data_IF_708512497854
#
_entry.id   IF_708512497854
#
_cell.length_a   1.000
_cell.length_b   1.000
_cell.length_c   1.000
_cell.angle_alpha   90.00
_cell.angle_beta   90.00
_cell.angle_gamma   90.00
#
_symmetry.space_group_name_H-M   'P 1'
#
loop_
_entity.id
_entity.type
_entity.pdbx_description
1 polymer ?
#
# COMPACT_ATOMS: atom_id res chain seq x y z
N UNK A 1 19.78 -26.62 -4.54
CA UNK A 1 20.26 -25.30 -4.64
C UNK A 1 19.13 -24.92 -4.45
N UNK A 2 19.52 -24.00 -3.29
CA UNK A 2 18.62 -22.81 -2.35
C UNK A 2 18.50 -21.55 -3.84
N UNK A 3 16.45 -21.44 -3.29
CA UNK A 3 16.30 -20.29 -4.37
C UNK A 3 16.52 -19.51 -3.90
N UNK A 4 16.37 -17.90 -4.21
CA UNK A 4 16.48 -16.83 -3.37
C UNK A 4 14.93 -16.69 -2.94
N UNK A 5 14.89 -15.67 -1.65
CA UNK A 5 13.74 -15.42 -0.74
C UNK A 5 13.83 -14.18 -0.33
N UNK A 6 12.79 -13.86 0.02
CA UNK A 6 12.75 -12.20 0.26
C UNK A 6 11.36 -12.05 1.56
N UNK A 7 11.56 -11.62 2.64
CA UNK A 7 10.20 -11.48 3.04
C UNK A 7 9.78 -10.12 2.66
N UNK A 8 8.31 -9.72 2.81
CA UNK A 8 7.78 -8.42 3.17
C UNK A 8 6.63 -8.35 3.83
N UNK A 9 6.12 -7.54 4.71
CA UNK A 9 4.86 -7.12 5.27
C UNK A 9 3.50 -7.45 4.02
N UNK A 10 2.47 -8.11 4.33
CA UNK A 10 1.58 -8.56 3.87
C UNK A 10 0.72 -7.19 3.49
N UNK A 11 0.91 -6.68 4.73
CA UNK A 11 -0.03 -4.96 4.67
C UNK A 11 0.94 -4.27 3.01
N UNK A 12 2.04 -4.07 2.74
CA UNK A 12 3.16 -3.82 2.12
C UNK A 12 2.62 -4.42 0.91
N UNK A 13 2.65 -5.54 0.74
CA UNK A 13 1.61 -6.33 -0.66
C UNK A 13 0.60 -6.25 -0.84
N UNK A 14 -0.29 -5.93 -0.20
CA UNK A 14 -1.35 -5.45 -0.15
C UNK A 14 -1.46 -4.05 -1.11
N UNK A 15 -0.70 -3.08 -0.63
CA UNK A 15 -0.85 -1.86 -1.31
C UNK A 15 -0.25 -1.81 -2.67
N UNK A 16 0.43 -2.73 -2.62
CA UNK A 16 1.40 -2.87 -4.19
C UNK A 16 0.19 -3.27 -4.78
N UNK A 17 -0.59 -4.62 -4.45
CA UNK A 17 -1.39 -4.96 -5.42
C UNK A 17 -2.51 -4.01 -5.75
N UNK A 18 -3.10 -3.43 -4.75
CA UNK A 18 -4.02 -2.36 -5.14
C UNK A 18 -3.01 -1.03 -6.16
N UNK A 19 -2.09 -0.72 -6.22
CA UNK A 19 -0.90 -0.04 -6.78
C UNK A 19 -1.65 -0.11 -8.46
N UNK A 20 -1.04 -2.24 -8.34
CA UNK A 20 -0.85 -2.35 -9.58
C UNK A 20 -1.91 -2.25 -10.28
N UNK A 21 -3.30 -2.68 -9.89
CA UNK A 21 -4.53 -3.02 -10.06
C UNK A 21 -5.24 -1.76 -10.34
N UNK A 22 -5.12 -0.26 -10.08
CA UNK A 22 -5.65 0.78 -9.94
C UNK A 22 -5.54 1.04 -11.80
N UNK A 23 -6.82 1.94 -12.27
CA UNK A 23 -7.21 1.98 -13.35
C UNK A 23 -5.77 3.15 -13.58
N UNK A 24 -5.49 3.86 -13.10
CA UNK A 24 -4.00 4.73 -13.24
C UNK A 24 -3.23 3.67 -13.94
N UNK A 25 -2.72 2.81 -13.01
CA UNK A 25 -1.72 1.89 -13.08
C UNK A 25 -2.02 1.22 -14.87
N UNK A 26 -3.05 0.35 -14.92
CA UNK A 26 -3.04 0.15 -16.07
C UNK A 26 -3.43 1.01 -17.17
N UNK A 27 -4.20 1.89 -16.90
CA UNK A 27 -4.06 3.02 -18.36
C UNK A 27 -2.43 3.66 -18.58
N UNK A 28 -2.00 3.38 -17.40
CA UNK A 28 -0.48 3.63 -18.15
C UNK A 28 0.28 2.50 -18.46
N UNK A 29 0.03 1.21 -18.57
CA UNK A 29 0.87 0.46 -18.72
C UNK A 29 0.19 0.30 -20.16
N UNK A 30 -0.94 0.56 -20.04
CA UNK A 30 -1.96 0.19 -21.98
C UNK A 30 -0.75 1.38 -22.63
N UNK A 31 -0.76 2.03 -22.29
CA UNK A 31 -0.03 3.79 -22.82
C UNK A 31 1.37 2.65 -23.49
N UNK A 32 2.08 2.38 -22.58
CA UNK A 32 3.61 1.73 -22.67
C UNK A 32 3.65 0.34 -23.64
N UNK A 33 2.61 -0.79 -23.48
CA UNK A 33 2.11 -1.47 -24.35
C UNK A 33 2.08 -0.94 -25.78
N UNK A 34 1.18 -0.43 -25.98
CA UNK A 34 0.68 0.36 -27.10
C UNK A 34 1.94 1.13 -27.93
N UNK A 35 3.02 1.00 -27.47
CA UNK A 35 3.64 1.81 -28.38
C UNK A 35 3.55 2.83 -29.72
N UNK A 36 2.88 4.00 -30.08
CA UNK A 36 1.89 4.47 -30.88
C UNK A 36 2.45 3.69 -32.64
N UNK A 37 1.93 2.16 -33.01
CA UNK A 37 2.49 1.90 -34.22
C UNK A 37 2.14 2.60 -35.28
N UNK A 38 1.25 2.96 -35.56
CA UNK A 38 0.48 3.48 -36.85
C UNK A 38 0.27 4.98 -36.94
N UNK A 39 0.87 6.21 -35.94
CA UNK A 39 0.56 7.68 -36.29
C UNK A 39 1.92 8.44 -36.97
N UNK A 40 2.71 8.79 -37.64
CA UNK A 40 3.64 9.22 -38.06
C UNK A 40 3.79 10.57 -37.50
N UNK A 41 3.54 11.05 -36.60
CA UNK A 41 3.61 12.43 -35.90
C UNK A 41 3.42 12.99 -34.85
N UNK A 42 3.12 11.96 -33.86
CA UNK A 42 2.88 11.87 -32.00
C UNK A 42 4.38 12.17 -31.81
N UNK A 43 5.16 13.19 -30.89
CA UNK A 43 6.04 13.01 -30.70
C UNK A 43 6.12 11.64 -29.03
N UNK A 44 6.48 10.45 -29.02
CA UNK A 44 6.24 10.01 -28.02
C UNK A 44 7.15 9.70 -26.77
N UNK A 45 7.46 9.83 -26.07
CA UNK A 45 8.27 10.32 -24.84
C UNK A 45 9.32 8.55 -24.84
N UNK A 46 10.87 9.16 -24.74
CA UNK A 46 11.37 8.13 -24.68
C UNK A 46 10.98 6.91 -23.42
N UNK A 47 11.03 5.88 -23.99
CA UNK A 47 10.18 4.74 -22.92
C UNK A 47 11.46 4.81 -21.31
N UNK A 48 12.69 5.07 -21.38
CA UNK A 48 13.34 5.47 -20.22
C UNK A 48 12.26 6.77 -19.19
N UNK A 49 12.08 7.62 -19.94
CA UNK A 49 11.29 8.74 -19.17
C UNK A 49 9.69 7.87 -18.54
N UNK A 50 9.10 7.28 -19.45
CA UNK A 50 7.66 6.55 -19.26
C UNK A 50 8.35 5.31 -18.40
N UNK A 51 8.95 4.94 -17.93
CA UNK A 51 8.82 4.30 -16.96
C UNK A 51 9.84 4.79 -15.82
N UNK A 52 10.22 5.81 -15.61
CA UNK A 52 10.39 6.48 -14.80
C UNK A 52 8.99 7.26 -14.20
N UNK A 53 8.24 7.55 -14.96
CA UNK A 53 6.80 8.15 -14.87
C UNK A 53 5.79 6.94 -14.08
N UNK A 54 6.20 5.56 -14.37
CA UNK A 54 5.54 4.32 -14.18
C UNK A 54 5.66 3.73 -12.50
N UNK A 55 7.21 4.30 -12.35
CA UNK A 55 7.45 4.08 -11.17
C UNK A 55 7.11 5.00 -9.83
N UNK A 56 7.47 6.64 -10.29
CA UNK A 56 6.41 7.35 -9.32
C UNK A 56 5.20 7.65 -9.43
N UNK A 57 4.27 7.06 -10.13
CA UNK A 57 2.98 6.72 -10.18
C UNK A 57 3.29 5.69 -9.08
N UNK A 58 3.17 4.92 -9.41
CA UNK A 58 3.42 3.59 -8.48
C UNK A 58 3.39 3.45 -7.04
N UNK A 59 4.43 4.37 -6.91
CA UNK A 59 5.32 4.73 -5.33
C UNK A 59 3.79 5.90 -4.75
N UNK A 60 2.99 6.72 -5.91
CA UNK A 60 1.77 7.74 -5.28
C UNK A 60 0.92 6.78 -5.05
N UNK A 61 0.79 6.19 -5.56
CA UNK A 61 -0.84 5.08 -5.76
C UNK A 61 -0.57 4.29 -4.20
N UNK A 62 0.69 3.69 -4.07
CA UNK A 62 1.13 2.75 -2.81
C UNK A 62 0.57 4.02 -1.57
N UNK A 63 1.21 5.03 -1.39
CA UNK A 63 0.87 5.99 -0.71
C UNK A 63 -0.50 6.60 0.37
N UNK A 64 -1.18 6.89 -1.51
CA UNK A 64 -2.56 6.58 -1.46
C UNK A 64 -3.40 5.95 -0.73
N UNK A 65 -3.30 4.71 -1.23
CA UNK A 65 -3.45 3.34 -0.41
C UNK A 65 -3.59 3.07 0.96
N UNK A 66 -2.38 3.29 1.82
CA UNK A 66 -1.96 3.40 2.99
C UNK A 66 -2.53 4.60 3.60
N UNK A 67 -2.83 6.05 3.26
CA UNK A 67 -3.82 7.16 3.90
C UNK A 67 -4.88 6.70 3.60
N UNK A 68 -5.74 5.79 2.70
CA UNK A 68 -7.12 5.93 2.82
C UNK A 68 -7.48 4.81 2.88
N UNK A 69 -6.37 3.71 3.64
CA UNK A 69 -6.61 2.48 4.73
C UNK A 69 -6.50 2.86 6.26
N UNK A 70 -5.42 4.24 6.34
CA UNK A 70 -5.08 4.48 8.22
C UNK A 70 -6.63 5.36 8.44
N UNK A 71 -7.39 6.01 7.16
CA UNK A 71 -8.39 6.64 7.34
C UNK A 71 -9.71 5.86 7.22
N UNK A 72 -9.82 4.79 6.76
CA UNK A 72 -11.13 4.48 7.03
C UNK A 72 -10.86 2.92 8.23
N UNK A 73 -9.53 2.71 8.78
CA UNK A 73 -9.42 2.14 10.00
C UNK A 73 -10.68 3.57 10.72
N UNK A 74 -9.24 4.23 11.10
CA UNK A 74 -9.99 5.64 11.96
C UNK A 74 -11.53 5.50 12.38
N UNK A 75 -11.68 5.52 10.78
CA UNK A 75 -13.32 5.74 10.34
C UNK A 75 -14.42 4.50 11.09
N UNK A 76 -13.67 3.31 11.22
CA UNK A 76 -14.26 1.90 11.77
C UNK A 76 -14.08 2.09 13.05
N UNK A 77 -13.16 2.61 13.57
CA UNK A 77 -12.97 2.39 15.02
C UNK A 77 -13.80 3.77 15.53
N UNK A 78 -13.77 4.76 15.18
CA UNK A 78 -14.91 6.08 15.22
C UNK A 78 -16.35 4.94 15.84
N UNK A 79 -16.91 4.38 14.36
CA UNK A 79 -17.99 3.32 13.70
C UNK A 79 -18.18 2.63 15.05
N UNK A 80 -17.23 1.86 15.80
CA UNK A 80 -17.48 0.38 16.53
C UNK A 80 -17.46 1.89 18.48
N UNK A 81 -16.77 2.34 18.35
CA UNK A 81 -17.20 3.40 19.72
C UNK A 81 -18.62 3.71 20.09
N UNK A 82 -18.97 4.49 18.61
CA UNK A 82 -20.25 5.38 18.43
C UNK A 82 -21.37 4.15 18.38
N UNK A 83 -20.58 2.64 18.25
CA UNK A 83 -21.76 1.42 18.39
C UNK A 83 -22.05 1.26 19.95
N UNK A 84 -21.60 1.36 20.93
CA UNK A 84 -21.22 1.16 22.44
C UNK A 84 -22.71 2.66 22.84
N UNK A 85 -23.20 2.13 24.01
CA UNK A 85 -23.26 3.34 24.99
C UNK A 85 -22.54 3.36 25.79
N UNK A 86 -22.47 4.93 26.38
CA UNK A 86 -21.75 5.98 27.03
C UNK A 86 -21.24 4.60 28.23
N UNK A 87 -21.79 3.99 29.03
CA UNK A 87 -21.61 2.89 30.09
C UNK A 87 -20.58 1.93 29.56
N UNK A 88 -21.14 1.16 28.37
CA UNK A 88 -20.61 -0.09 27.75
C UNK A 88 -19.38 0.62 27.34
N UNK A 89 -19.30 1.88 26.42
CA UNK A 89 -18.05 2.35 26.13
C UNK A 89 -16.51 2.65 27.49
N UNK A 90 -17.34 3.32 28.45
CA UNK A 90 -16.59 3.56 29.63
C UNK A 90 -16.17 1.83 30.24
N UNK A 91 -16.51 0.64 30.30
CA UNK A 91 -16.58 -0.21 31.06
C UNK A 91 -15.42 -1.09 30.18
N UNK A 92 -15.70 -1.06 28.84
CA UNK A 92 -14.64 -1.29 28.00
C UNK A 92 -13.11 -0.67 27.97
N UNK A 93 -13.81 0.30 27.88
CA UNK A 93 -11.98 1.32 28.35
C UNK A 93 -11.28 1.02 29.38
N UNK A 94 -12.44 0.71 30.47
CA UNK A 94 -11.80 0.30 31.79
C UNK A 94 -10.92 -0.94 32.08
N UNK A 95 -11.64 -1.98 31.48
CA UNK A 95 -11.41 -3.52 31.07
C UNK A 95 -10.42 -3.60 30.25
N UNK A 96 -10.18 -3.24 29.17
CA UNK A 96 -9.20 -3.31 28.40
C UNK A 96 -8.40 -2.46 27.84
N UNK A 97 -8.69 -1.12 27.83
CA UNK A 97 -8.28 0.12 27.59
C UNK A 97 -8.28 0.89 26.55
N UNK A 98 -7.85 1.58 26.09
CA UNK A 98 -8.63 2.55 24.39
C UNK A 98 -8.50 1.98 23.29
N UNK A 99 -7.53 0.65 23.38
CA UNK A 99 -6.73 -0.05 22.40
C UNK A 99 -8.37 -0.85 22.05
N UNK A 100 -9.71 -0.34 21.14
CA UNK A 100 -11.06 -1.06 20.25
C UNK A 100 -10.40 -3.03 19.90
N UNK A 101 -9.17 -2.83 19.49
CA UNK A 101 -8.95 -4.18 19.18
C UNK A 101 -8.53 -5.21 19.89
N UNK A 102 -8.65 -5.08 21.13
CA UNK A 102 -8.71 -5.97 22.20
C UNK A 102 -10.15 -6.05 22.61
N UNK A 103 -10.77 -5.56 22.53
CA UNK A 103 -12.39 -5.44 22.77
C UNK A 103 -12.70 -6.51 21.87
N UNK A 104 -13.59 -7.75 23.18
CA UNK A 104 -14.49 -8.65 22.30
C UNK A 104 -15.85 -8.63 21.71
N UNK A 105 -15.53 -7.12 20.72
CA UNK A 105 -16.95 -6.56 20.01
C UNK A 105 -17.46 -7.75 19.32
N UNK A 106 -18.88 -8.27 19.96
CA UNK A 106 -19.55 -8.99 18.97
C UNK A 106 -20.69 -8.04 17.79
N UNK A 107 -20.39 -7.15 18.02
CA UNK A 107 -21.48 -5.73 17.35
C UNK A 107 -22.00 -4.61 18.36
N UNK A 108 -23.00 -4.12 18.29
CA UNK A 108 -23.51 -3.07 18.85
C UNK A 108 -24.08 -3.38 20.34
N UNK A 109 -23.77 -2.54 20.99
CA UNK A 109 -24.30 -3.14 22.38
C UNK A 109 -25.74 -3.23 22.83
N UNK A 110 -26.25 -4.25 23.25
CA UNK A 110 -28.10 -4.36 23.10
C UNK A 110 -28.51 -3.50 23.66
N UNK A 111 -28.10 -2.36 24.77
CA UNK A 111 -28.99 -0.99 25.45
C UNK A 111 -29.23 -0.28 23.85
N UNK A 112 -28.69 -0.32 22.76
CA UNK A 112 -28.41 0.27 21.63
C UNK A 112 -29.45 -0.58 20.68
N UNK A 113 -29.47 -1.71 20.97
CA UNK A 113 -30.34 -2.41 19.83
C UNK A 113 -31.52 -2.27 19.80
N UNK A 114 -32.23 -2.59 21.05
CA UNK A 114 -33.60 -2.46 21.10
C UNK A 114 -34.28 -1.00 20.37
N UNK A 115 -33.41 -0.10 20.40
CA UNK A 115 -33.56 1.71 19.90
C UNK A 115 -33.76 1.38 18.47
N UNK A 116 -32.96 0.63 17.92
CA UNK A 116 -31.96 1.04 16.47
C UNK A 116 -32.85 -0.01 15.81
N UNK A 117 -34.18 -1.35 15.68
CA UNK A 117 -34.86 -1.95 15.33
C UNK A 117 -35.44 -1.36 14.18
N UNK A 118 -35.74 0.01 14.06
CA UNK A 118 -36.98 0.99 13.41
C UNK A 118 -35.50 1.40 11.93
N UNK A 119 -34.40 1.66 11.79
CA UNK A 119 -33.12 2.30 11.30
C UNK A 119 -32.67 1.13 10.47
N UNK A 120 -32.19 0.94 9.48
CA UNK A 120 -31.56 -0.28 8.79
C UNK A 120 -30.10 0.77 8.57
N UNK A 121 -29.47 -0.21 9.85
CA UNK A 121 -28.20 0.48 9.70
C UNK A 121 -27.17 -0.24 8.78
N UNK A 122 -26.01 -0.13 8.34
CA UNK A 122 -25.31 -0.69 7.64
C UNK A 122 -24.77 -1.43 9.24
N UNK A 123 -24.70 -2.59 8.80
CA UNK A 123 -24.27 -3.51 9.70
C UNK A 123 -22.17 -2.99 9.65
N UNK A 124 -22.10 -2.82 10.92
CA UNK A 124 -20.67 -2.66 11.35
C UNK A 124 -20.38 -4.22 11.49
N UNK A 125 -19.34 -4.41 10.47
CA UNK A 125 -18.81 -5.94 10.94
C UNK A 125 -17.79 -6.14 11.63
N UNK A 126 -18.00 -7.41 12.57
CA UNK A 126 -17.04 -7.38 13.61
C UNK A 126 -15.47 -8.26 13.33
N UNK A 127 -14.46 -7.81 13.26
CA UNK A 127 -13.40 -8.15 13.29
C UNK A 127 -12.57 -8.46 14.23
N UNK A 128 -11.37 -9.47 14.33
CA UNK A 128 -11.09 -9.80 15.54
C UNK A 128 -9.38 -9.53 15.46
N UNK A 129 -8.97 -9.29 14.42
CA UNK A 129 -7.26 -8.02 14.29
C UNK A 129 -7.58 -7.45 13.21
N UNK A 130 -6.83 -5.83 13.02
CA UNK A 130 -6.27 -5.17 12.33
C UNK A 130 -6.25 -5.77 10.80
N UNK A 131 -5.54 -6.78 11.07
CA UNK A 131 -5.15 -7.61 9.56
C UNK A 131 -6.50 -8.21 9.09
N UNK A 132 -7.68 -9.05 9.85
CA UNK A 132 -8.44 -9.39 9.05
C UNK A 132 -9.23 -8.08 8.59
N UNK A 133 -9.60 -7.13 9.43
CA UNK A 133 -10.22 -5.47 8.66
C UNK A 133 -9.75 -5.40 7.19
N UNK A 134 -8.12 -5.13 7.01
CA UNK A 134 -7.84 -4.73 6.23
C UNK A 134 -7.63 -6.13 5.12
N UNK A 135 -7.89 -7.34 5.02
CA UNK A 135 -7.90 -7.66 4.50
C UNK A 135 -8.99 -7.57 3.95
N UNK A 136 -10.37 -7.08 4.09
CA UNK A 136 -11.97 -7.31 3.99
C UNK A 136 -12.06 -6.34 2.96
N UNK A 137 -11.11 -4.68 4.00
CA UNK A 137 -11.45 -3.59 3.35
C UNK A 137 -10.68 -3.64 2.32
N UNK A 138 -9.90 -4.24 1.75
CA UNK A 138 -8.64 -3.58 0.07
C UNK A 138 -9.86 -5.11 -0.49
N UNK A 139 -9.96 -5.75 -0.12
CA UNK A 139 -11.01 -6.84 -0.98
C UNK A 139 -12.00 -6.33 -1.44
N UNK A 140 -12.91 -5.22 -0.67
CA UNK A 140 -13.87 -4.55 -1.04
C UNK A 140 -13.64 -3.32 -2.19
N UNK A 141 -12.57 -3.28 -2.17
CA UNK A 141 -12.16 -2.29 -3.61
C UNK A 141 -11.49 -2.97 -4.48
N UNK A 142 -11.39 -4.41 -4.71
CA UNK A 142 -10.98 -5.31 -5.64
C UNK A 142 -12.51 -5.27 -7.02
N UNK A 143 -13.01 -5.41 -7.95
CA UNK A 143 -14.07 -5.34 -8.36
C UNK A 143 -14.11 -6.96 -8.45
N UNK A 144 -13.36 -7.45 -8.62
CA UNK A 144 -13.34 -9.01 -9.56
C UNK A 144 -12.93 -10.46 -8.42
N UNK A 145 -11.87 -10.20 -7.44
CA UNK A 145 -11.16 -11.29 -6.76
C UNK A 145 -10.35 -10.85 -5.29
N UNK A 146 -10.33 -11.41 -4.43
CA UNK A 146 -10.09 -11.60 -3.36
C UNK A 146 -8.73 -10.39 -2.98
N UNK A 147 -8.30 -9.63 -2.24
CA UNK A 147 -7.04 -9.09 -2.52
C UNK A 147 -5.92 -10.20 -2.74
N UNK A 148 -6.03 -11.59 -2.28
CA UNK A 148 -5.22 -12.67 -1.71
C UNK A 148 -4.69 -13.08 -3.35
N UNK A 149 -5.90 -12.97 -4.10
CA UNK A 149 -5.95 -13.71 -5.66
C UNK A 149 -5.51 -12.52 -6.23
N UNK A 150 -5.48 -10.77 -5.77
CA UNK A 150 -4.90 -9.82 -6.76
C UNK A 150 -3.31 -9.79 -6.40
N UNK A 151 -2.50 -10.63 -4.26
CA UNK A 151 -1.36 -10.28 -4.76
C UNK A 151 -0.82 -11.50 -5.44
N UNK A 152 -0.99 -12.54 -5.62
CA UNK A 152 -1.29 -14.04 -5.91
C UNK A 152 -0.85 -13.46 -7.69
N UNK A 153 -1.61 -12.81 -8.22
CA UNK A 153 -1.68 -12.58 -9.61
C UNK A 153 -0.82 -11.84 -9.77
N UNK A 154 -0.85 -10.47 -8.58
CA UNK A 154 0.48 -9.58 -9.47
C UNK A 154 2.06 -9.99 -9.11
N UNK A 155 2.28 -11.14 -8.15
CA UNK A 155 3.73 -12.12 -7.92
C UNK A 155 3.46 -12.72 -9.48
N UNK A 156 2.87 -13.81 -9.46
CA UNK A 156 2.96 -14.46 -10.61
C UNK A 156 3.43 -13.74 -11.76
N UNK A 157 2.93 -12.52 -12.46
CA UNK A 157 3.40 -11.38 -13.39
C UNK A 157 4.64 -10.67 -13.17
N UNK A 158 5.15 -10.62 -11.99
CA UNK A 158 6.62 -10.83 -11.55
C UNK A 158 7.70 -11.81 -11.16
N UNK A 159 6.95 -12.80 -12.15
CA UNK A 159 7.49 -14.06 -11.71
C UNK A 159 8.33 -14.52 -10.57
N UNK A 160 7.33 -14.11 -9.64
CA UNK A 160 7.47 -14.69 -8.15
C UNK A 160 6.10 -15.53 -7.56
N UNK A 161 5.91 -16.07 -6.55
CA UNK A 161 5.17 -16.57 -6.10
C UNK A 161 5.06 -16.61 -4.86
N UNK A 162 4.24 -16.77 -3.53
CA UNK A 162 4.27 -17.33 -2.29
C UNK A 162 3.17 -18.10 -2.10
N UNK A 163 3.58 -19.28 -1.10
CA UNK A 163 3.26 -20.51 -0.57
C UNK A 163 2.07 -19.84 0.43
N UNK A 164 2.08 -19.01 1.18
CA UNK A 164 0.82 -18.49 1.93
C UNK A 164 -0.51 -18.06 1.08
N UNK A 165 0.20 -17.44 0.14
CA UNK A 165 -1.17 -17.22 -1.41
C UNK A 165 -1.89 -18.32 -1.55
N UNK A 166 -0.87 -19.16 -2.11
CA UNK A 166 -1.64 -20.70 -2.71
C UNK A 166 -2.71 -21.36 -1.58
N UNK A 167 -2.30 -21.06 -0.34
CA UNK A 167 -2.84 -22.33 0.52
C UNK A 167 -4.45 -21.65 0.44
N UNK A 168 -5.60 -23.16 0.76
CA UNK A 168 -6.49 -22.54 0.81
C UNK A 168 -7.13 -21.41 1.45
N UNK A 169 -8.04 -21.08 0.91
CA UNK A 169 -8.28 -19.47 2.04
C UNK A 169 -9.04 -19.44 3.21
N UNK A 170 -8.80 -20.28 4.30
CA UNK A 170 -9.43 -20.85 5.38
C UNK A 170 -8.29 -20.11 6.05
N UNK A 171 -8.30 -18.91 6.89
CA UNK A 171 -7.02 -18.13 7.64
C UNK A 171 -6.79 -16.63 7.32
N UNK A 172 -6.34 -16.11 8.30
CA UNK A 172 -6.01 -14.95 8.48
C UNK A 172 -4.50 -14.53 7.58
N UNK A 173 -4.18 -13.75 6.78
CA UNK A 173 -2.96 -13.84 6.17
C UNK A 173 -1.78 -13.60 7.23
N UNK A 174 -0.29 -14.45 7.32
CA UNK A 174 0.89 -14.39 8.15
C UNK A 174 0.44 -12.59 8.15
N UNK A 175 1.20 -12.26 9.11
CA UNK A 175 1.96 -10.84 8.83
C UNK A 175 2.98 -10.56 8.06
N UNK A 176 3.56 -11.42 7.10
CA UNK A 176 4.94 -11.35 6.53
C UNK A 176 4.62 -12.62 5.74
N UNK A 177 4.84 -12.38 4.62
CA UNK A 177 4.45 -13.11 3.26
C UNK A 177 6.15 -13.48 2.63
N UNK A 178 6.71 -14.81 2.69
CA UNK A 178 7.63 -14.92 2.35
C UNK A 178 7.38 -14.92 0.48
N UNK A 179 8.45 -14.25 -0.38
CA UNK A 179 8.27 -14.27 -1.96
C UNK A 179 9.30 -14.91 -2.34
N UNK A 180 9.24 -16.04 -3.51
CA UNK A 180 10.14 -16.48 -4.37
C UNK A 180 10.15 -16.75 -5.03
N UNK A 181 11.46 -16.32 -6.35
CA UNK A 181 11.12 -16.59 -7.71
C UNK A 181 10.20 -18.53 -7.90
N UNK A 182 9.18 -17.84 -9.19
CA UNK A 182 8.81 -19.07 -9.69
C UNK A 182 9.66 -20.02 -10.39
N UNK A 183 9.70 -21.34 -10.39
CA UNK A 183 10.50 -22.01 -11.11
C UNK A 183 10.29 -21.86 -12.94
N UNK A 184 9.17 -21.70 -13.44
CA UNK A 184 8.98 -21.64 -14.85
C UNK A 184 9.87 -19.84 -15.16
N UNK A 185 9.88 -18.71 -13.78
CA UNK A 185 10.20 -17.37 -14.23
C UNK A 185 11.77 -17.53 -14.00
N UNK A 186 12.46 -18.39 -13.61
CA UNK A 186 13.78 -19.08 -13.05
C UNK A 186 14.40 -19.71 -14.58
N UNK A 187 14.10 -20.79 -14.89
CA UNK A 187 14.42 -21.79 -16.23
C UNK A 187 14.43 -20.50 -17.44
N UNK A 188 13.30 -19.22 -17.28
CA UNK A 188 13.32 -18.65 -18.58
C UNK A 188 14.36 -17.54 -18.54
N UNK A 189 14.80 -17.75 -17.44
CA UNK A 189 16.13 -16.65 -17.17
C UNK A 189 17.51 -17.18 -17.40
N UNK A 190 17.52 -18.25 -16.98
CA UNK A 190 18.79 -19.14 -17.48
C UNK A 190 18.99 -19.49 -18.66
N UNK A 191 17.35 -19.82 -19.65
CA UNK A 191 17.64 -20.22 -20.51
C UNK A 191 18.45 -18.38 -21.65
N UNK A 192 17.87 -17.17 -21.22
CA UNK A 192 18.30 -16.25 -21.72
C UNK A 192 19.38 -15.93 -21.90
N UNK A 193 20.08 -15.90 -20.22
CA UNK A 193 21.15 -15.27 -19.95
C UNK A 193 22.41 -16.94 -19.45
N UNK A 194 22.51 -17.95 -19.92
CA UNK A 194 23.13 -18.59 -19.85
C UNK A 194 23.66 -19.03 -18.25
N UNK A 195 23.61 -18.56 -17.02
CA UNK A 195 23.43 -18.03 -15.62
C UNK A 195 22.82 -19.61 -14.33
N UNK A 196 23.41 -19.62 -13.77
CA UNK A 196 23.30 -20.23 -12.79
C UNK A 196 21.80 -19.85 -12.04
N UNK A 197 20.97 -21.01 -11.78
CA UNK A 197 19.16 -20.52 -11.36
C UNK A 197 19.47 -19.76 -10.04
N UNK A 198 20.60 -19.93 -9.21
CA UNK A 198 20.44 -19.18 -7.63
C UNK A 198 20.62 -17.56 -8.05
N UNK A 199 21.13 -17.47 -8.68
CA UNK A 199 21.66 -16.08 -9.73
C UNK A 199 20.55 -15.55 -10.41
N UNK A 200 19.97 -16.51 -11.20
CA UNK A 200 18.51 -16.22 -12.10
C UNK A 200 17.41 -15.41 -10.68
N UNK A 201 17.54 -16.68 -9.88
CA UNK A 201 16.20 -16.46 -8.81
C UNK A 201 16.31 -15.10 -8.17
N UNK A 202 17.70 -14.89 -7.57
CA UNK A 202 18.01 -13.34 -6.88
C UNK A 202 17.61 -12.39 -7.77
N UNK A 203 17.90 -12.05 -9.31
CA UNK A 203 17.39 -11.55 -10.07
C UNK A 203 15.98 -11.02 -10.17
N UNK A 204 15.38 -11.96 -10.43
CA UNK A 204 13.83 -11.82 -10.34
C UNK A 204 13.36 -11.47 -9.32
N UNK A 205 13.84 -11.72 -7.74
CA UNK A 205 13.21 -11.23 -6.44
C UNK A 205 13.90 -9.93 -6.35
N UNK A 206 14.95 -9.61 -6.30
CA UNK A 206 15.38 -8.23 -6.73
C UNK A 206 14.42 -7.32 -7.32
N UNK A 207 14.27 -7.39 -8.96
CA UNK A 207 13.25 -6.91 -9.65
C UNK A 207 12.17 -7.15 -9.52
N UNK A 208 11.24 -7.62 -8.74
CA UNK A 208 10.19 -7.91 -8.56
C UNK A 208 10.09 -6.88 -7.46
N UNK A 209 10.79 -6.77 -5.58
CA UNK A 209 11.43 -5.86 -4.52
C UNK A 209 11.06 -4.84 -5.45
N UNK A 210 12.28 -4.05 -6.74
CA UNK A 210 11.91 -2.67 -6.89
C UNK A 210 10.53 -2.40 -7.60
N UNK A 211 10.27 -3.25 -8.61
CA UNK A 211 9.40 -3.31 -9.49
C UNK A 211 8.00 -3.09 -8.80
N UNK A 212 7.50 -3.37 -7.53
CA UNK A 212 6.39 -3.75 -6.83
C UNK A 212 6.51 -2.39 -6.01
N UNK A 213 7.71 -1.79 -5.79
CA UNK A 213 7.84 -0.50 -4.79
C UNK A 213 7.77 -1.37 -3.20
N UNK A 214 7.87 -2.41 -2.91
CA UNK A 214 8.06 -3.14 -1.42
C UNK A 214 8.80 -2.26 -0.96
N UNK A 215 9.98 -1.97 -0.75
CA UNK A 215 10.70 -1.14 -0.05
C UNK A 215 10.24 -0.15 0.80
N UNK A 216 9.26 0.68 -0.06
CA UNK A 216 8.46 1.98 -0.11
C UNK A 216 7.29 1.59 0.94
N UNK A 217 6.23 0.54 0.26
CA UNK A 217 5.61 0.20 1.05
C UNK A 217 5.83 -0.43 2.67
N UNK A 218 6.97 -0.86 2.89
CA UNK A 218 7.79 -1.33 3.87
C UNK A 218 7.27 -0.27 5.26
N UNK A 219 8.09 0.68 4.17
CA UNK A 219 8.67 2.39 5.14
C UNK A 219 7.17 3.08 5.82
N UNK A 220 6.09 2.61 4.79
CA UNK A 220 5.07 3.38 5.12
C UNK A 220 4.27 2.76 5.92
N UNK A 221 4.29 1.20 5.81
CA UNK A 221 3.12 0.42 6.71
C UNK A 221 3.69 0.23 8.15
N UNK A 222 5.42 0.82 8.40
CA UNK A 222 5.96 0.84 9.57
C UNK A 222 5.59 2.23 9.87
N UNK A 223 5.23 3.24 9.44
CA UNK A 223 5.02 4.53 10.05
C UNK A 223 3.31 4.24 10.37
N UNK A 224 2.75 3.78 9.84
CA UNK A 224 1.11 3.73 10.28
C UNK A 224 1.24 2.97 11.00
N UNK A 225 1.99 1.79 11.68
CA UNK A 225 1.93 0.91 12.63
C UNK A 225 2.14 1.57 13.95
N UNK A 226 3.48 2.54 13.63
CA UNK A 226 3.74 3.19 14.36
C UNK A 226 2.75 4.40 15.03
N UNK A 227 2.23 5.58 14.26
CA UNK A 227 1.04 6.16 14.65
C UNK A 227 0.11 5.05 15.02
N UNK A 228 -0.01 3.86 15.38
CA UNK A 228 -1.17 3.44 15.67
C UNK A 228 -0.93 2.82 17.39
N UNK A 229 0.23 2.53 17.15
CA UNK A 229 0.59 1.59 18.46
C UNK A 229 1.08 2.90 19.39
N UNK A 230 1.51 3.87 19.14
CA UNK A 230 1.84 4.97 20.02
C UNK A 230 0.60 5.56 21.25
N UNK A 231 -0.45 4.81 21.36
CA UNK A 231 -1.35 5.27 22.17
C UNK A 231 -1.25 4.14 23.58
N UNK A 232 -0.68 3.50 23.63
CA UNK A 232 -0.52 2.44 24.23
C UNK A 232 0.58 1.92 25.45
N UNK A 233 1.75 3.19 25.43
CA UNK A 233 2.67 3.02 26.46
C UNK A 233 1.71 3.07 27.99
N UNK A 234 2.07 2.67 29.03
CA UNK A 234 1.75 3.07 30.13
C UNK A 234 2.11 4.38 30.55
N UNK A 235 1.28 5.22 30.39
CA UNK A 235 1.48 6.49 31.05
C UNK A 235 1.86 6.51 32.75
N UNK A 236 2.86 6.07 32.69
CA UNK A 236 3.38 6.85 34.15
C UNK A 236 2.17 7.92 35.06
N UNK A 237 1.75 7.49 35.50
CA UNK A 237 0.63 8.56 36.62
C UNK A 237 1.42 9.96 37.03
N UNK A 238 1.28 10.62 35.61
CA UNK A 238 1.75 12.02 36.56
C UNK A 238 -0.04 12.49 36.10
N UNK A 239 -0.32 13.17 37.76
CA UNK A 239 -1.04 14.09 37.70
C UNK A 239 -1.44 14.89 37.01
N UNK A 240 -2.70 15.06 37.07
CA UNK A 240 -3.46 16.55 35.86
C UNK A 240 -3.48 18.03 36.22
N UNK A 241 -2.65 18.52 35.66
CA UNK A 241 -2.08 20.05 35.90
C UNK A 241 -2.84 20.08 34.85
N UNK A 242 -4.12 21.03 35.04
CA UNK A 242 -4.81 22.02 33.66
C UNK A 242 -4.29 22.85 33.03
N UNK A 243 -3.87 22.37 32.03
CA UNK A 243 -3.26 23.45 31.04
C UNK A 243 -4.18 23.37 29.68
N UNK A 244 -5.26 24.05 29.73
CA UNK A 244 -5.56 24.51 28.77
C UNK A 244 -4.71 24.75 27.43
N UNK A 245 -4.49 23.48 26.50
CA UNK A 245 -3.89 23.95 24.87
C UNK A 245 -4.50 24.06 24.19
N UNK A 246 -4.83 25.13 23.44
CA UNK A 246 -5.53 25.17 22.21
C UNK A 246 -4.97 24.10 21.07
N UNK A 247 -5.75 22.97 20.67
CA UNK A 247 -5.54 21.93 20.13
C UNK A 247 -5.41 22.51 18.76
N UNK A 248 -4.59 22.74 18.20
CA UNK A 248 -4.72 23.17 16.62
C UNK A 248 -4.92 22.09 15.84
N UNK A 249 -6.07 22.01 15.29
CA UNK A 249 -6.56 21.00 14.20
C UNK A 249 -5.41 20.33 13.63
N UNK A 250 -5.51 18.79 13.95
CA UNK A 250 -4.23 18.22 12.83
C UNK A 250 -4.54 18.09 11.26
N UNK A 251 -5.56 18.75 10.89
CA UNK A 251 -5.87 19.24 9.37
C UNK A 251 -4.69 20.24 9.03
N UNK A 252 -4.23 21.21 9.85
CA UNK A 252 -3.31 22.06 9.03
C UNK A 252 -1.54 21.90 9.54
N UNK A 253 -1.26 20.59 10.02
CA UNK A 253 -0.40 20.20 10.53
C UNK A 253 -0.14 19.16 8.93
N UNK A 254 -0.99 18.41 8.71
CA UNK A 254 -1.12 17.33 7.22
C UNK A 254 -0.83 18.75 6.10
N UNK A 255 -1.63 19.51 5.97
CA UNK A 255 -1.44 20.69 4.68
C UNK A 255 -0.20 21.58 5.03
N UNK A 256 0.71 21.59 6.06
CA UNK A 256 1.43 22.39 6.12
C UNK A 256 2.97 21.07 5.54
N UNK A 257 3.00 20.04 5.94
CA UNK A 257 3.73 18.76 5.56
C UNK A 257 3.56 18.50 4.02
N UNK A 258 2.21 18.57 3.42
CA UNK A 258 1.99 18.41 2.23
C UNK A 258 2.78 19.35 1.35
N UNK A 259 2.39 20.79 1.68
CA UNK A 259 3.18 21.80 1.07
C UNK A 259 4.40 21.48 1.01
N UNK A 260 4.96 21.83 2.42
CA UNK A 260 6.81 21.81 2.07
C UNK A 260 6.97 20.16 1.16
N UNK A 261 6.22 19.43 0.82
CA UNK A 261 6.74 18.50 0.16
C UNK A 261 6.43 18.46 -1.22
N UNK A 262 5.27 19.48 -1.76
CA UNK A 262 5.43 20.17 -3.22
C UNK A 262 6.81 21.01 -3.23
N UNK A 263 6.52 22.06 -2.12
CA UNK A 263 7.59 22.82 -2.49
C UNK A 263 9.23 22.43 -2.56
N UNK A 264 9.20 20.85 -2.48
CA UNK A 264 10.78 20.86 -2.47
C UNK A 264 10.66 19.68 -3.52
N UNK A 265 9.91 19.43 -3.92
CA UNK A 265 9.35 18.58 -4.93
C UNK A 265 9.71 19.67 -6.68
N UNK A 266 8.74 19.91 -6.60
CA UNK A 266 8.55 21.18 -7.43
C UNK A 266 10.43 21.78 -8.43
N UNK A 267 11.22 22.33 -7.73
CA UNK A 267 12.33 22.31 -8.37
C UNK A 267 13.19 21.39 -8.49
N UNK A 268 13.30 20.34 -8.16
CA UNK A 268 13.91 18.89 -8.46
C UNK A 268 13.24 18.84 -9.81
N UNK A 269 12.12 18.61 -9.84
CA UNK A 269 11.10 17.97 -10.94
C UNK A 269 11.34 19.40 -12.15
N UNK A 270 11.57 20.36 -12.07
CA UNK A 270 11.90 21.60 -12.86
C UNK A 270 13.40 21.53 -13.51
N UNK A 271 14.45 20.90 -12.63
CA UNK A 271 15.96 20.62 -12.72
C UNK A 271 16.16 19.63 -13.92
N UNK A 272 15.00 18.62 -13.41
CA UNK A 272 15.10 17.36 -14.09
C UNK A 272 14.68 17.57 -15.76
N UNK A 273 13.23 18.38 -15.74
CA UNK A 273 13.08 18.74 -16.65
C UNK A 273 13.88 19.19 -17.43
N UNK A 274 14.48 21.17 -16.99
CA UNK A 274 15.67 21.38 -17.96
C UNK A 274 16.48 20.23 -18.20
N UNK A 275 17.08 19.65 -18.06
CA UNK A 275 18.49 18.56 -17.80
C UNK A 275 17.59 18.11 -19.12
N UNK A 276 16.86 17.57 -18.97
CA UNK A 276 15.92 16.41 -19.92
C UNK A 276 15.69 17.75 -21.19
N UNK A 277 15.20 18.48 -21.37
CA UNK A 277 15.36 19.27 -22.68
C UNK A 277 16.51 19.87 -22.86
N UNK A 278 17.61 20.45 -21.74
CA UNK A 278 18.69 20.38 -22.67
C UNK A 278 19.68 19.30 -23.00
N UNK A 279 19.41 17.98 -22.76
CA UNK A 279 20.09 16.87 -23.20
C UNK A 279 19.18 16.96 -24.61
N UNK A 280 18.15 17.12 -24.63
CA UNK A 280 17.53 16.63 -26.01
C UNK A 280 17.90 17.83 -27.55
N UNK A 281 18.07 18.98 -26.89
CA UNK A 281 18.19 19.90 -27.72
C UNK A 281 20.29 20.44 -27.89
N UNK A 282 20.92 19.71 -26.72
CA UNK A 282 22.58 19.90 -27.27
C UNK A 282 22.54 18.13 -28.40
N UNK A 283 22.05 17.93 -28.45
CA UNK A 283 22.36 16.38 -29.22
C UNK A 283 22.98 17.62 -30.25
N UNK A 284 24.88 16.64 -30.02
CA UNK A 284 25.42 17.33 -31.06
C UNK A 284 24.96 17.19 -32.84
N UNK A 285 24.83 18.54 -33.20
CA UNK A 285 24.40 18.11 -34.96
C UNK A 285 25.73 17.54 -35.63
N UNK A 286 26.69 16.75 -35.07
CA UNK A 286 28.26 16.46 -35.95
C UNK A 286 28.25 14.92 -36.27
N UNK A 287 26.82 14.07 -36.04
CA UNK A 287 26.67 12.61 -36.62
C UNK A 287 25.86 12.50 -37.52
N UNK A 288 26.03 13.44 -38.32
CA UNK A 288 25.58 12.63 -39.97
C UNK A 288 26.64 13.09 -40.93
N UNK A 289 27.43 12.68 -41.20
CA UNK A 289 28.24 12.61 -42.29
C UNK A 289 29.51 11.52 -42.09
N UNK A 290 28.56 10.42 -42.53
CA UNK A 290 29.77 9.44 -43.14
C UNK A 290 29.02 8.21 -43.61
#
# INVERSE_FOLDING_TARGET
>A
MSLATTSAPTSALMYCALAELSPEMQTFDDILDRGCPSSPSTHTLPTEIMLLVRVELQLSLIAQAVDLSARALDAYDASVRHSLCGDCLTYNQDVFGDDIWRWQWSGPCACRADRRRRNAHRETRSFRTVGEWREHHSSSRIPTSSIRAAMSFILERHGCQSPALTASSVGALPEMVVITASPPAVERCQTWLGEDAAWCSEVIVQKARRELGLSVAEDLDVAMQKKNGGHGGPAAKEHPRHHCTTVLSHSALGAVASGCAAVLTLPVLSVAFVVLVACHYVRPFGIRAA
#
